data_IF_744438010105
#
_entry.id   IF_744438010105
#
_cell.length_a   1.000
_cell.length_b   1.000
_cell.length_c   1.000
_cell.angle_alpha   90.00
_cell.angle_beta   90.00
_cell.angle_gamma   90.00
#
_symmetry.space_group_name_H-M   'P 1'
#
loop_
_entity.id
_entity.type
_entity.pdbx_description
1 polymer ?
#
# COMPACT_ATOMS: atom_id res chain seq x y z
N UNK A 1 -0.21 -5.01 -6.71
CA UNK A 1 0.85 -5.68 -6.40
C UNK A 1 2.46 -5.48 -6.31
N UNK A 2 2.86 -6.46 -5.33
CA UNK A 2 4.33 -6.15 -5.13
C UNK A 2 5.16 -7.94 -6.09
N UNK A 3 6.40 -8.03 -5.23
CA UNK A 3 7.42 -8.96 -6.00
C UNK A 3 7.88 -8.57 -7.42
N UNK A 4 8.97 -8.72 -7.39
CA UNK A 4 10.20 -8.61 -8.16
C UNK A 4 9.95 -9.56 -9.46
N UNK A 5 10.40 -9.54 -10.61
CA UNK A 5 10.06 -8.56 -11.53
C UNK A 5 9.06 -7.39 -11.40
N UNK A 6 7.97 -8.18 -10.93
CA UNK A 6 6.50 -7.58 -11.47
C UNK A 6 6.52 -6.19 -11.14
N UNK A 7 6.85 -5.71 -9.69
CA UNK A 7 7.00 -4.15 -9.21
C UNK A 7 7.45 -3.44 -10.79
N UNK A 8 8.59 -3.94 -10.96
CA UNK A 8 9.41 -2.79 -12.17
C UNK A 8 8.87 -2.60 -12.98
N UNK A 9 8.27 -4.04 -13.43
CA UNK A 9 7.59 -3.78 -14.48
C UNK A 9 6.06 -2.94 -14.54
N UNK A 10 5.67 -3.40 -13.60
CA UNK A 10 4.73 -1.72 -13.36
C UNK A 10 4.78 -0.33 -13.08
N UNK A 11 5.61 -0.48 -12.36
CA UNK A 11 6.48 1.07 -12.65
C UNK A 11 7.42 1.66 -13.99
N UNK A 12 7.32 0.70 -15.15
CA UNK A 12 7.71 0.90 -16.31
C UNK A 12 6.76 1.13 -17.29
N UNK A 13 5.45 0.82 -17.12
CA UNK A 13 4.39 0.85 -17.52
C UNK A 13 3.48 2.65 -17.39
N UNK A 14 3.95 3.50 -18.32
CA UNK A 14 3.71 4.55 -18.69
C UNK A 14 2.20 4.59 -18.04
N UNK A 15 1.39 3.85 -18.53
CA UNK A 15 -0.26 3.70 -18.75
C UNK A 15 -0.70 3.17 -17.00
N UNK A 16 0.09 2.43 -16.35
CA UNK A 16 0.12 2.37 -14.81
C UNK A 16 0.20 3.44 -13.73
N UNK A 17 1.70 3.82 -14.73
CA UNK A 17 2.20 5.29 -13.54
C UNK A 17 1.12 6.27 -13.93
N UNK A 18 0.48 6.48 -15.19
CA UNK A 18 -0.60 7.68 -15.64
C UNK A 18 -1.51 7.32 -14.63
N UNK A 19 -2.26 6.34 -14.75
CA UNK A 19 -3.35 5.88 -13.20
C UNK A 19 -3.21 6.25 -11.89
N UNK A 20 -2.11 6.03 -11.50
CA UNK A 20 -1.79 6.02 -10.56
C UNK A 20 -1.69 7.67 -9.91
N UNK A 21 -1.06 8.36 -10.77
CA UNK A 21 -1.36 9.77 -10.60
C UNK A 21 -2.69 10.26 -11.07
N UNK A 22 -3.30 9.80 -11.82
CA UNK A 22 -4.60 10.03 -11.76
C UNK A 22 -5.46 9.91 -10.46
N UNK A 23 -5.29 8.66 -9.88
CA UNK A 23 -6.20 8.25 -8.45
C UNK A 23 -5.65 9.19 -7.80
N UNK A 24 -4.32 9.28 -7.90
CA UNK A 24 -3.75 10.49 -6.63
C UNK A 24 -4.57 11.76 -6.69
N UNK A 25 -4.29 12.15 -7.85
CA UNK A 25 -5.35 13.81 -8.04
C UNK A 25 -6.66 13.32 -7.78
N UNK A 26 -7.17 12.63 -8.12
CA UNK A 26 -8.80 12.73 -7.96
C UNK A 26 -9.15 12.62 -6.40
N UNK A 27 -8.09 12.21 -5.38
CA UNK A 27 -8.07 11.73 -4.04
C UNK A 27 -9.04 10.43 -4.01
N UNK A 28 -8.52 9.50 -4.97
CA UNK A 28 -8.86 8.06 -4.58
C UNK A 28 -8.37 7.41 -3.90
N UNK A 29 -8.89 6.19 -3.65
CA UNK A 29 -7.64 5.47 -3.18
C UNK A 29 -6.63 4.97 -3.38
N UNK A 30 -5.34 4.53 -3.46
CA UNK A 30 -4.40 4.22 -3.21
C UNK A 30 -3.35 2.87 -2.95
N UNK A 31 -3.70 1.61 -2.92
CA UNK A 31 -2.66 0.53 -1.79
C UNK A 31 -1.64 -0.01 -2.72
N UNK A 32 -0.79 -0.17 -2.00
CA UNK A 32 0.03 -1.04 -2.42
C UNK A 32 0.62 -2.07 -1.20
N UNK A 33 1.97 -3.14 -1.95
CA UNK A 33 2.14 -4.06 -0.81
C UNK A 33 3.66 -4.67 -0.66
N UNK A 34 3.95 -5.08 -0.42
CA UNK A 34 5.74 -5.44 -0.82
C UNK A 34 6.42 -4.41 -0.65
N UNK A 35 6.88 -4.98 -2.14
CA UNK A 35 7.66 -3.83 -3.10
C UNK A 35 6.84 -3.04 -3.55
N UNK A 36 6.01 -2.92 -3.65
CA UNK A 36 4.95 -2.24 -4.34
C UNK A 36 4.71 -0.47 -4.23
N UNK A 37 4.87 -0.36 -2.69
CA UNK A 37 4.98 0.86 -2.43
C UNK A 37 6.55 1.85 -2.87
N UNK A 38 6.97 1.28 -3.32
CA UNK A 38 8.53 1.77 -4.13
C UNK A 38 7.70 2.77 -5.26
N UNK A 39 6.88 2.19 -6.05
CA UNK A 39 6.28 2.82 -7.04
C UNK A 39 5.94 4.15 -6.69
N UNK A 40 5.22 3.99 -5.30
CA UNK A 40 4.05 5.63 -5.22
C UNK A 40 5.45 6.62 -5.05
N UNK A 41 6.83 5.80 -3.74
CA UNK A 41 7.66 6.79 -3.75
C UNK A 41 8.08 7.40 -4.54
N UNK A 42 8.27 6.59 -6.15
CA UNK A 42 8.78 7.00 -7.13
C UNK A 42 8.25 8.29 -7.81
N UNK A 43 7.38 7.60 -7.71
CA UNK A 43 6.02 9.26 -8.46
C UNK A 43 5.82 10.46 -7.61
N UNK A 44 6.54 10.68 -6.45
CA UNK A 44 6.38 11.99 -5.42
C UNK A 44 5.47 11.26 -4.50
N UNK A 45 4.19 10.66 -4.36
CA UNK A 45 3.29 10.65 -3.63
C UNK A 45 3.08 10.16 -2.04
N UNK A 46 4.55 9.64 -1.44
CA UNK A 46 4.64 9.68 -0.20
C UNK A 46 5.62 10.68 0.47
N UNK A 47 5.77 11.68 -0.13
CA UNK A 47 6.65 12.86 0.37
C UNK A 47 5.23 13.21 1.61
N UNK A 48 5.97 13.75 2.81
CA UNK A 48 5.10 14.03 4.14
C UNK A 48 4.41 12.81 4.64
N UNK A 49 3.96 11.69 3.77
CA UNK A 49 3.23 10.27 4.21
C UNK A 49 3.59 9.73 5.09
N UNK A 50 3.10 9.12 6.01
CA UNK A 50 3.81 7.66 6.77
C UNK A 50 3.10 6.24 5.61
N UNK A 51 4.40 5.45 5.54
CA UNK A 51 4.02 4.24 4.64
C UNK A 51 5.34 3.64 5.19
N UNK A 52 4.86 1.75 4.41
CA UNK A 52 5.44 0.77 4.74
C UNK A 52 5.72 0.19 3.64
N UNK A 53 6.55 -0.79 3.40
CA UNK A 53 7.12 -1.38 2.68
C UNK A 53 7.82 -2.85 3.04
N UNK A 54 8.15 -3.85 2.00
CA UNK A 54 9.30 -5.04 2.31
C UNK A 54 10.37 -4.36 2.75
N UNK A 55 11.03 -4.81 3.67
CA UNK A 55 12.40 -4.52 3.96
C UNK A 55 13.20 -4.57 2.75
N UNK A 56 14.61 -3.53 2.96
CA UNK A 56 14.96 -3.48 1.67
C UNK A 56 14.60 -2.70 0.85
N UNK A 57 13.63 -1.92 0.40
CA UNK A 57 13.04 -0.88 -0.06
C UNK A 57 12.80 0.78 0.54
N UNK A 58 12.80 0.70 1.58
CA UNK A 58 12.55 1.71 2.58
C UNK A 58 13.22 3.06 2.10
N UNK A 59 14.49 3.34 1.04
CA UNK A 59 15.16 4.08 0.66
C UNK A 59 14.17 4.90 -0.76
N UNK A 60 13.08 3.49 -1.35
CA UNK A 60 12.57 3.83 -2.53
C UNK A 60 11.45 4.88 -2.22
N UNK A 61 10.74 5.01 -1.08
CA UNK A 61 9.95 5.54 -0.08
C UNK A 61 10.05 6.87 0.05
N UNK A 62 10.39 8.03 -0.91
CA UNK A 62 11.21 9.40 -0.76
C UNK A 62 10.16 10.50 -0.29
N UNK A 63 10.82 10.67 0.74
CA UNK A 63 10.25 11.43 1.45
C UNK A 63 9.25 11.27 2.38
N UNK A 64 9.00 10.13 2.66
CA UNK A 64 7.91 9.19 3.57
C UNK A 64 8.83 8.93 5.08
N UNK A 65 7.86 9.20 5.82
CA UNK A 65 7.98 8.52 7.40
C UNK A 65 8.05 7.23 7.52
N UNK A 66 8.65 6.66 7.62
CA UNK A 66 8.42 4.82 6.77
C UNK A 66 8.52 3.97 8.24
N UNK A 67 7.69 3.63 8.69
CA UNK A 67 6.56 3.37 9.92
C UNK A 67 6.84 1.30 10.39
N UNK A 68 7.39 0.95 9.51
CA UNK A 68 7.46 -0.48 9.58
C UNK A 68 6.54 -1.29 10.17
N UNK A 69 5.62 -1.21 10.34
CA UNK A 69 4.30 -1.78 10.33
C UNK A 69 3.81 -2.64 8.99
N UNK A 70 2.92 -3.47 9.69
CA UNK A 70 2.66 -4.69 8.64
C UNK A 70 1.38 -3.70 7.53
N UNK A 71 0.56 -2.74 7.98
CA UNK A 71 -0.25 -1.76 7.17
C UNK A 71 -0.28 -0.67 7.81
N UNK A 72 -0.22 0.56 7.20
CA UNK A 72 -0.21 1.74 7.52
C UNK A 72 -1.14 2.67 6.40
N UNK A 73 -1.99 3.00 6.91
CA UNK A 73 -2.84 3.87 6.19
C UNK A 73 -2.75 5.51 6.56
N UNK A 74 -2.57 6.04 5.71
CA UNK A 74 -2.40 7.76 5.78
C UNK A 74 -3.27 8.44 4.66
N UNK A 75 -3.91 8.49 5.03
CA UNK A 75 -5.23 9.46 3.69
C UNK A 75 -5.84 8.32 3.24
N UNK A 76 -5.58 8.60 1.58
CA UNK A 76 -6.21 7.64 0.44
C UNK A 76 -5.45 6.56 0.56
N UNK A 77 -3.86 6.37 1.01
CA UNK A 77 -2.85 5.85 0.52
C UNK A 77 -2.94 4.22 1.83
N UNK A 78 -2.81 3.58 1.48
CA UNK A 78 -2.77 2.44 2.25
C UNK A 78 -1.67 1.77 1.64
N UNK A 79 -0.54 0.97 2.20
CA UNK A 79 0.62 0.17 2.00
C UNK A 79 1.06 -0.55 3.25
N UNK A 80 1.68 -1.71 2.67
CA UNK A 80 1.56 -2.94 3.70
C UNK A 80 3.21 -3.54 3.38
N UNK A 81 3.37 -4.16 4.10
CA UNK A 81 4.83 -4.73 4.68
C UNK A 81 5.71 -5.72 3.56
N UNK A 82 4.24 -6.42 3.42
CA UNK A 82 4.50 -7.48 2.68
C UNK A 82 3.76 -8.87 2.42
N UNK A 83 3.98 -10.57 2.20
CA UNK A 83 2.38 -11.20 1.99
C UNK A 83 1.87 -11.76 3.24
N UNK A 84 2.97 -11.70 4.24
CA UNK A 84 2.28 -11.93 5.94
C UNK A 84 1.06 -11.24 6.34
N UNK A 85 1.44 -9.67 5.99
CA UNK A 85 0.73 -8.57 6.25
C UNK A 85 -0.93 -8.62 4.97
N UNK A 86 -1.11 -9.95 3.98
CA UNK A 86 -1.71 -9.17 3.08
C UNK A 86 -3.93 -9.65 3.57
N UNK A 87 -3.59 -10.41 4.78
CA UNK A 87 -4.94 -10.25 5.23
C UNK A 87 -5.34 -9.10 5.95
N UNK A 88 -4.69 -8.38 6.98
CA UNK A 88 -4.48 -7.04 7.22
C UNK A 88 -4.72 -5.56 6.03
N UNK A 89 -4.19 -5.79 5.08
CA UNK A 89 -4.03 -5.15 4.14
C UNK A 89 -5.76 -5.57 3.24
N UNK A 90 -5.96 -6.68 3.13
CA UNK A 90 -7.23 -6.10 2.68
C UNK A 90 -8.52 -6.09 3.80
N UNK A 91 -8.07 -5.92 5.19
CA UNK A 91 -8.96 -5.73 5.40
C UNK A 91 -8.97 -3.89 5.96
N UNK A 92 -7.98 -3.41 6.08
CA UNK A 92 -7.78 -1.77 5.87
C UNK A 92 -8.41 -1.36 4.94
N UNK A 93 -7.95 -1.92 3.53
CA UNK A 93 -8.88 -1.35 2.28
C UNK A 93 -10.64 -1.48 2.09
N UNK A 94 -10.68 -2.90 3.20
CA UNK A 94 -12.28 -2.96 3.37
C UNK A 94 -12.53 -1.76 3.96
N UNK A 95 -11.90 -1.45 5.15
CA UNK A 95 -11.97 -0.44 5.93
C UNK A 95 -12.55 1.10 5.12
N UNK A 96 -11.34 1.40 4.32
CA UNK A 96 -11.32 2.81 3.70
C UNK A 96 -12.96 2.51 2.75
N UNK A 97 -13.21 1.86 1.96
CA UNK A 97 -14.30 1.67 1.01
C UNK A 97 -15.84 1.50 1.55
N UNK A 98 -15.98 0.59 2.56
CA UNK A 98 -17.04 0.80 3.40
C UNK A 98 -16.85 1.58 4.37
N UNK A 99 -15.97 1.99 5.09
CA UNK A 99 -16.26 3.19 6.28
C UNK A 99 -15.95 1.80 7.64
N UNK A 100 -15.70 0.51 7.65
CA UNK A 100 -15.37 -0.36 8.92
C UNK A 100 -16.07 -1.74 8.23
N UNK A 101 -15.87 -2.59 8.74
CA UNK A 101 -16.04 -3.99 8.57
C UNK A 101 -15.05 -4.64 8.09
N UNK A 102 -13.73 -4.18 8.23
CA UNK A 102 -12.88 -5.04 7.90
C UNK A 102 -12.25 -6.43 8.94
N UNK A 103 -12.33 -6.32 10.33
CA UNK A 103 -12.32 -6.82 12.07
C UNK A 103 -13.56 -7.94 11.63
N UNK A 104 -14.67 -7.72 11.74
CA UNK A 104 -15.49 -8.47 11.37
C UNK A 104 -15.27 -9.46 10.36
N UNK A 105 -14.57 -9.28 9.44
CA UNK A 105 -14.42 -10.31 8.11
C UNK A 105 -13.51 -10.93 8.58
N UNK A 106 -12.50 -10.58 9.22
CA UNK A 106 -11.24 -11.35 9.47
C UNK A 106 -11.49 -12.64 10.42
N UNK A 107 -12.54 -11.86 11.23
CA UNK A 107 -13.10 -12.79 12.45
C UNK A 107 -13.96 -13.57 11.59
N UNK A 108 -15.08 -13.78 10.87
CA UNK A 108 -15.12 -14.97 9.79
C UNK A 108 -14.04 -15.82 9.05
N UNK A 109 -13.25 -15.03 8.68
CA UNK A 109 -12.08 -16.04 8.25
C UNK A 109 -11.27 -16.66 8.88
N UNK A 110 -11.33 -16.82 10.56
CA UNK A 110 -10.56 -17.54 11.32
C UNK A 110 -9.12 -16.80 11.48
N UNK A 111 -9.24 -15.45 10.81
CA UNK A 111 -7.65 -14.83 11.05
C UNK A 111 -7.39 -15.03 12.37
N UNK A 112 -5.91 -14.98 12.39
CA UNK A 112 -5.58 -15.47 14.29
C UNK A 112 -5.43 -13.85 14.61
N UNK A 113 -5.92 -13.52 15.68
CA UNK A 113 -5.30 -12.28 16.60
C UNK A 113 -4.04 -12.12 16.70
N UNK A 114 -3.41 -10.57 16.87
CA UNK A 114 -1.95 -10.72 15.96
C UNK A 114 -2.08 -9.23 17.39
#
# INVERSE_FOLDING_TARGET
PGGMPGTKNLYASEIVCAAVKQCAADGRLLAAICAAPLIFGRLGLLRGKRATCFPGFEEELDGAEVTGELVTTDGNIITARGAGAAMLFGAAICDKLRGGGGKEILAEMQHPEI
#
